data_IF_040618736395
#
_entry.id   IF_040618736395
#
_cell.length_a   1.000
_cell.length_b   1.000
_cell.length_c   1.000
_cell.angle_alpha   90.00
_cell.angle_beta   90.00
_cell.angle_gamma   90.00
#
_symmetry.space_group_name_H-M   'P 1'
#
loop_
_entity.id
_entity.type
_entity.pdbx_description
1 polymer ?
#
# COMPACT_ATOMS: atom_id res chain seq x y z
N UNK A 1 22.08 -1.29 7.87
CA UNK A 1 21.97 0.03 8.08
C UNK A 1 23.31 0.88 8.44
N UNK A 2 23.66 1.77 7.12
CA UNK A 2 24.62 2.51 7.00
C UNK A 2 24.70 3.67 8.72
N UNK A 3 25.65 4.23 8.57
CA UNK A 3 25.76 4.97 9.95
C UNK A 3 26.23 6.48 9.38
N UNK A 4 25.62 6.98 9.77
CA UNK A 4 25.55 8.58 9.23
C UNK A 4 26.35 9.28 10.66
N UNK A 5 26.66 9.93 10.19
CA UNK A 5 27.11 11.10 11.08
C UNK A 5 26.53 12.47 11.20
N UNK A 6 26.43 13.06 12.15
CA UNK A 6 25.45 14.26 12.26
C UNK A 6 25.90 15.64 11.31
N UNK A 7 27.42 15.88 11.62
CA UNK A 7 28.24 16.42 10.02
C UNK A 7 27.75 15.66 9.00
N UNK A 8 27.56 14.20 8.31
CA UNK A 8 27.26 14.38 6.95
C UNK A 8 25.53 14.40 7.09
N UNK A 9 24.98 14.58 7.70
CA UNK A 9 23.75 14.42 7.65
C UNK A 9 23.10 16.25 7.70
N UNK A 10 23.65 17.00 8.48
CA UNK A 10 23.71 18.46 8.88
C UNK A 10 24.30 18.99 6.62
N UNK A 11 25.10 18.78 6.69
CA UNK A 11 25.76 18.94 5.27
C UNK A 11 24.78 18.43 3.94
N UNK A 12 24.21 17.41 4.16
CA UNK A 12 23.05 16.71 2.86
C UNK A 12 21.98 17.73 3.25
N UNK A 13 21.42 17.98 4.27
CA UNK A 13 19.95 18.86 4.53
C UNK A 13 20.25 20.25 4.65
N UNK A 14 21.44 20.75 4.61
CA UNK A 14 21.55 22.29 5.10
C UNK A 14 21.78 22.92 6.40
N UNK A 15 21.52 21.50 7.25
CA UNK A 15 21.53 21.81 8.31
C UNK A 15 22.61 22.50 9.65
N UNK A 16 22.55 22.97 10.53
CA UNK A 16 23.74 23.20 11.33
C UNK A 16 23.68 22.13 12.85
N UNK A 17 24.93 21.86 12.93
CA UNK A 17 24.97 20.65 13.68
C UNK A 17 26.48 21.39 14.70
N UNK A 18 26.31 21.11 16.56
CA UNK A 18 27.57 21.87 17.13
C UNK A 18 28.51 21.17 16.96
N UNK A 19 29.68 21.30 17.41
CA UNK A 19 31.00 20.83 16.82
C UNK A 19 31.30 19.73 17.68
N UNK A 20 31.21 19.63 18.78
CA UNK A 20 31.02 18.76 19.75
C UNK A 20 30.60 17.59 19.76
N UNK A 21 29.08 17.43 18.78
CA UNK A 21 28.11 16.23 18.55
C UNK A 21 28.54 15.78 17.26
N UNK A 22 29.41 16.74 15.88
CA UNK A 22 29.37 15.93 15.06
C UNK A 22 29.72 14.88 14.26
N UNK A 23 30.83 14.32 15.21
CA UNK A 23 30.44 12.88 14.83
C UNK A 23 30.04 11.83 15.67
N UNK A 24 29.24 11.89 16.06
CA UNK A 24 27.95 11.17 16.83
C UNK A 24 26.88 10.55 15.40
N UNK A 25 27.06 9.28 15.45
CA UNK A 25 26.39 8.33 14.49
C UNK A 25 25.02 7.76 15.07
N UNK A 26 23.99 8.24 14.04
CA UNK A 26 22.49 7.33 14.06
C UNK A 26 22.44 5.83 13.14
N UNK A 27 21.58 5.42 13.44
CA UNK A 27 21.16 4.47 12.44
C UNK A 27 19.70 4.71 12.15
N UNK A 28 19.22 4.71 10.96
CA UNK A 28 18.02 5.33 10.85
C UNK A 28 17.08 6.29 11.27
N UNK A 29 15.63 6.44 11.09
CA UNK A 29 15.03 7.71 11.18
C UNK A 29 13.71 7.34 12.08
N UNK A 30 12.94 7.71 13.50
CA UNK A 30 11.59 8.24 13.53
C UNK A 30 11.24 9.32 14.41
N UNK A 31 9.84 9.20 14.39
CA UNK A 31 9.11 10.26 14.85
C UNK A 31 8.14 10.21 15.83
N UNK A 32 8.44 8.71 16.38
CA UNK A 32 7.60 8.18 17.41
C UNK A 32 8.17 7.08 18.69
N UNK A 33 8.12 7.89 19.84
CA UNK A 33 9.68 7.54 20.90
C UNK A 33 8.72 6.38 21.39
N UNK A 34 7.31 5.90 20.79
CA UNK A 34 7.20 4.60 21.38
C UNK A 34 7.51 3.38 20.48
N UNK A 35 8.07 3.70 19.21
CA UNK A 35 8.77 2.67 18.38
C UNK A 35 10.34 3.28 18.64
N UNK A 36 10.67 4.08 18.96
CA UNK A 36 11.85 4.33 19.28
C UNK A 36 12.87 3.06 19.15
N UNK A 37 13.93 2.70 18.39
CA UNK A 37 14.85 1.84 18.76
C UNK A 37 16.61 2.83 19.24
N UNK A 38 17.38 2.21 20.19
CA UNK A 38 18.55 2.73 20.35
C UNK A 38 19.49 3.14 18.99
N UNK A 39 20.07 4.23 19.35
CA UNK A 39 20.69 4.65 18.30
C UNK A 39 20.06 5.16 17.19
N UNK A 40 18.59 5.51 17.30
CA UNK A 40 17.91 5.74 15.68
C UNK A 40 18.28 7.85 16.12
N UNK A 41 17.62 8.23 14.77
CA UNK A 41 17.89 9.71 14.92
C UNK A 41 16.12 9.63 15.08
N UNK A 42 15.90 10.60 16.70
CA UNK A 42 14.64 11.20 16.25
C UNK A 42 14.27 12.64 15.82
N UNK A 43 12.88 12.31 14.98
CA UNK A 43 12.22 13.35 14.09
C UNK A 43 11.48 14.58 14.80
N UNK A 44 11.86 15.08 15.12
CA UNK A 44 10.64 16.27 15.71
C UNK A 44 9.54 17.13 14.86
N UNK A 45 8.67 16.34 14.06
CA UNK A 45 8.02 17.30 13.56
C UNK A 45 6.88 17.84 14.00
N UNK A 46 6.36 19.18 13.36
CA UNK A 46 5.12 19.83 13.33
C UNK A 46 3.87 18.96 13.19
N UNK A 47 2.63 18.97 14.01
CA UNK A 47 1.33 17.88 13.72
C UNK A 47 0.56 18.52 14.60
N UNK A 48 -0.55 17.63 14.83
CA UNK A 48 -1.07 17.82 15.52
C UNK A 48 -0.82 17.92 17.19
N UNK A 49 0.09 17.06 17.65
CA UNK A 49 1.20 17.64 18.53
C UNK A 49 2.63 18.11 18.02
N UNK A 50 3.12 18.92 18.70
CA UNK A 50 4.20 19.51 18.24
C UNK A 50 5.69 18.41 18.98
N UNK A 51 6.14 17.03 18.15
CA UNK A 51 7.20 16.73 18.18
C UNK A 51 8.40 16.86 18.83
N UNK A 52 8.64 18.63 18.79
CA UNK A 52 9.77 18.88 19.94
C UNK A 52 9.22 18.79 21.65
N UNK A 53 8.04 18.41 21.87
CA UNK A 53 7.79 18.07 23.52
C UNK A 53 7.87 16.80 23.73
N UNK A 54 8.34 15.58 22.79
CA UNK A 54 9.03 14.91 22.93
C UNK A 54 10.44 14.52 22.52
N UNK A 55 11.07 15.60 22.63
CA UNK A 55 12.59 15.33 22.58
C UNK A 55 13.27 14.65 23.43
N UNK A 56 12.84 15.08 25.03
CA UNK A 56 13.56 14.18 26.15
C UNK A 56 13.33 13.07 26.20
N UNK A 57 12.14 12.65 25.96
CA UNK A 57 11.51 11.44 26.30
C UNK A 57 12.54 10.80 25.06
N UNK A 58 12.45 11.18 24.07
CA UNK A 58 13.41 10.19 22.57
C UNK A 58 14.93 10.28 23.42
N UNK A 59 15.41 11.24 23.94
CA UNK A 59 16.71 11.09 24.27
C UNK A 59 16.82 10.02 25.47
N UNK A 60 15.86 10.47 26.34
CA UNK A 60 15.88 9.12 27.66
C UNK A 60 15.55 7.61 26.97
N UNK A 61 14.83 7.46 25.99
CA UNK A 61 14.38 6.17 24.98
C UNK A 61 15.80 6.09 24.44
N UNK A 62 17.22 6.31 24.12
CA UNK A 62 18.11 6.04 23.61
C UNK A 62 18.14 6.31 22.31
N UNK A 63 17.30 7.72 21.81
CA UNK A 63 17.54 8.29 20.75
C UNK A 63 19.26 8.76 20.46
N UNK A 64 19.81 8.68 19.47
CA UNK A 64 21.41 9.37 19.37
C UNK A 64 21.25 10.51 18.85
N UNK A 65 20.25 11.13 18.61
CA UNK A 65 20.51 12.25 18.44
C UNK A 65 18.89 13.11 17.69
N UNK A 66 19.08 14.32 17.24
CA UNK A 66 17.69 14.92 17.59
C UNK A 66 17.81 15.76 16.04
N UNK A 67 16.76 15.35 15.00
CA UNK A 67 15.82 16.44 13.83
C UNK A 67 15.33 17.29 14.08
N UNK A 68 15.30 19.17 14.70
CA UNK A 68 14.33 19.41 14.67
C UNK A 68 14.86 21.57 14.57
N UNK A 69 13.78 22.55 15.04
CA UNK A 69 13.64 23.57 14.28
C UNK A 69 14.00 24.68 15.68
N UNK A 70 14.36 24.08 16.70
CA UNK A 70 15.03 25.29 17.55
C UNK A 70 15.51 24.52 18.76
N UNK A 71 16.62 24.90 19.63
CA UNK A 71 16.91 24.28 20.72
C UNK A 71 16.18 24.03 21.70
N UNK A 72 16.50 22.64 21.82
CA UNK A 72 15.69 22.27 23.41
C UNK A 72 17.24 21.08 23.60
N UNK A 73 18.03 21.98 25.25
CA UNK A 73 18.75 21.77 25.70
C UNK A 73 19.89 21.43 25.10
N UNK A 74 21.01 20.28 25.93
CA UNK A 74 21.86 20.44 25.47
C UNK A 74 22.08 18.67 24.76
N UNK A 75 21.60 18.59 24.00
CA UNK A 75 21.18 16.88 22.94
C UNK A 75 22.14 17.43 21.90
N UNK A 76 22.57 16.23 21.28
CA UNK A 76 22.76 15.83 19.62
C UNK A 76 21.96 16.17 18.88
N UNK A 77 22.18 17.11 17.97
CA UNK A 77 20.92 17.61 17.00
C UNK A 77 21.06 18.47 16.13
N UNK A 78 20.61 18.14 15.04
CA UNK A 78 20.80 18.77 13.59
C UNK A 78 19.86 19.79 13.48
N UNK A 79 19.98 21.04 13.51
CA UNK A 79 19.25 22.06 13.35
C UNK A 79 19.11 22.38 11.82
N UNK A 80 17.43 23.01 11.66
CA UNK A 80 17.19 22.99 10.30
C UNK A 80 15.73 23.50 10.36
N UNK A 81 15.61 24.58 9.39
CA UNK A 81 14.25 25.36 8.84
C UNK A 81 12.97 24.61 9.37
N UNK A 82 13.24 23.33 8.72
CA UNK A 82 11.69 22.22 8.08
C UNK A 82 12.33 21.09 8.07
N UNK A 83 11.86 19.75 9.30
CA UNK A 83 12.42 18.80 9.43
C UNK A 83 11.70 17.94 9.14
N UNK A 84 11.00 18.08 7.93
CA UNK A 84 10.07 17.17 6.94
C UNK A 84 10.90 17.26 5.74
N UNK A 85 11.16 18.56 5.14
CA UNK A 85 12.29 18.69 4.32
C UNK A 85 13.69 17.92 4.41
N UNK A 86 13.93 18.53 5.02
CA UNK A 86 15.62 18.12 5.90
C UNK A 86 15.24 16.46 5.98
N UNK A 87 14.42 15.72 6.68
CA UNK A 87 14.30 14.54 6.65
C UNK A 87 14.37 13.55 5.21
N UNK A 88 13.60 13.93 3.95
CA UNK A 88 13.36 13.88 2.68
C UNK A 88 14.96 14.30 2.07
N UNK A 89 15.66 15.24 2.50
CA UNK A 89 17.01 15.28 1.88
C UNK A 89 17.93 14.11 2.49
N UNK A 90 17.99 14.15 3.58
CA UNK A 90 18.57 12.99 4.21
C UNK A 90 18.61 11.28 3.55
N UNK A 91 17.85 11.29 3.50
CA UNK A 91 16.97 10.35 3.17
C UNK A 91 17.55 9.91 1.35
N UNK A 92 17.13 10.81 0.86
CA UNK A 92 17.50 10.97 -0.74
C UNK A 92 19.27 11.02 -0.94
N UNK A 93 19.96 11.77 -0.41
CA UNK A 93 21.31 11.69 -0.20
C UNK A 93 21.59 9.91 0.52
N UNK A 94 21.20 9.86 1.28
CA UNK A 94 21.79 7.78 1.91
C UNK A 94 21.44 7.07 0.73
N UNK A 95 20.06 7.07 0.08
CA UNK A 95 19.72 6.39 -1.08
C UNK A 95 20.83 6.58 -1.99
N UNK A 96 21.29 7.76 -2.55
CA UNK A 96 22.43 8.02 -2.94
C UNK A 96 23.45 7.12 -3.17
N UNK A 97 23.87 7.49 -1.65
CA UNK A 97 25.60 6.95 -1.06
C UNK A 97 25.55 5.14 -0.49
N UNK A 98 24.79 4.85 -0.43
CA UNK A 98 24.14 3.10 -1.13
C UNK A 98 24.46 2.82 -2.22
N UNK A 99 24.26 3.63 -3.15
CA UNK A 99 24.37 3.34 -4.88
C UNK A 99 22.74 2.15 -5.03
N UNK A 100 21.82 2.31 -4.44
CA UNK A 100 20.98 1.12 -4.52
C UNK A 100 19.80 1.23 -5.57
N UNK A 101 19.33 0.02 -6.53
CA UNK A 101 17.97 0.16 -7.63
C UNK A 101 17.05 0.25 -7.21
N UNK A 102 15.94 1.22 -7.35
CA UNK A 102 15.50 1.69 -6.79
C UNK A 102 13.70 1.43 -7.81
N UNK A 103 13.30 0.48 -7.28
CA UNK A 103 11.79 0.22 -8.02
C UNK A 103 10.52 1.21 -7.10
N UNK A 104 9.77 1.97 -7.90
CA UNK A 104 9.18 2.92 -7.01
C UNK A 104 7.49 2.27 -7.28
N UNK A 105 6.61 2.06 -7.19
CA UNK A 105 5.53 1.36 -6.63
C UNK A 105 4.09 2.02 -6.69
N UNK A 106 3.23 2.83 -7.60
CA UNK A 106 2.26 3.28 -7.38
C UNK A 106 1.34 2.64 -8.04
N UNK A 107 -0.43 3.42 -7.53
CA UNK A 107 -1.34 3.18 -8.26
C UNK A 107 -2.84 3.49 -7.34
N UNK A 108 -3.92 3.12 -7.93
CA UNK A 108 -5.30 3.67 -6.95
C UNK A 108 -5.22 2.58 -6.35
N UNK A 109 -5.19 1.28 -6.63
CA UNK A 109 -5.48 0.10 -6.00
C UNK A 109 -4.03 -1.22 -6.00
N UNK A 110 -3.41 -2.29 -5.73
CA UNK A 110 -2.56 -3.07 -5.62
C UNK A 110 -1.22 -2.81 -4.75
N UNK A 111 -0.80 -1.45 -4.67
CA UNK A 111 0.59 -0.84 -4.60
C UNK A 111 1.22 -1.56 -3.34
N UNK A 112 0.47 -1.97 -2.04
CA UNK A 112 1.01 -2.73 -1.03
C UNK A 112 1.51 -4.43 -1.47
N UNK A 113 0.37 -4.91 -1.85
CA UNK A 113 0.59 -6.66 -2.99
C UNK A 113 1.85 -6.43 -3.98
N UNK A 114 1.33 -5.29 -4.84
CA UNK A 114 2.37 -5.81 -5.79
C UNK A 114 3.72 -5.31 -5.27
N UNK A 115 4.28 -4.64 -4.20
CA UNK A 115 5.48 -4.02 -3.70
C UNK A 115 6.13 -5.23 -3.36
N UNK A 116 4.91 -5.98 -2.39
CA UNK A 116 5.47 -7.33 -1.98
C UNK A 116 5.60 -8.34 -3.33
N UNK A 117 4.85 -8.35 -3.75
CA UNK A 117 5.53 -9.51 -5.10
C UNK A 117 6.79 -9.27 -5.71
N UNK A 118 7.02 -7.97 -5.87
CA UNK A 118 8.37 -7.60 -6.91
C UNK A 118 9.22 -7.87 -5.71
N UNK A 119 9.10 -7.15 -4.04
CA UNK A 119 10.28 -7.84 -3.09
C UNK A 119 10.99 -9.01 -3.07
N UNK A 120 9.51 -10.21 -3.10
CA UNK A 120 9.92 -11.60 -3.10
C UNK A 120 10.47 -11.97 -4.42
N UNK A 121 9.98 -11.39 -5.71
CA UNK A 121 10.96 -11.86 -7.01
C UNK A 121 12.03 -11.30 -6.83
N UNK A 122 12.36 -9.66 -6.26
CA UNK A 122 14.09 -9.80 -6.16
C UNK A 122 14.82 -10.34 -5.30
N UNK A 123 14.01 -10.29 -4.53
CA UNK A 123 14.89 -11.72 -3.07
C UNK A 123 15.31 -12.53 -3.41
N UNK A 124 15.07 -13.00 -4.60
CA UNK A 124 15.38 -14.46 -5.09
C UNK A 124 16.86 -14.19 -5.98
N UNK A 125 17.21 -12.88 -6.10
CA UNK A 125 18.73 -12.68 -6.82
C UNK A 125 19.52 -11.81 -5.96
N UNK A 126 18.86 -10.60 -5.69
CA UNK A 126 19.64 -9.58 -5.05
C UNK A 126 19.21 -9.65 -3.50
N UNK A 127 19.90 -8.83 -2.68
CA UNK A 127 19.89 -8.03 -1.48
C UNK A 127 18.82 -7.61 -1.20
N UNK A 128 17.50 -7.29 -1.04
CA UNK A 128 16.39 -6.54 -1.29
C UNK A 128 15.73 -5.91 0.05
N UNK A 129 15.83 -4.72 0.21
CA UNK A 129 14.56 -4.00 0.77
C UNK A 129 13.16 -3.36 0.60
N UNK A 130 12.69 -3.24 1.45
CA UNK A 130 11.06 -2.63 1.72
C UNK A 130 10.59 -2.13 1.74
N UNK A 131 9.80 -1.09 1.36
CA UNK A 131 8.99 0.09 2.22
C UNK A 131 8.05 -1.42 3.47
N UNK A 132 8.36 -0.93 4.72
CA UNK A 132 7.14 -1.36 5.55
C UNK A 132 5.78 -0.73 5.38
N UNK A 133 4.92 -1.68 5.78
CA UNK A 133 3.60 -1.43 5.95
C UNK A 133 2.88 -0.38 4.90
N UNK A 134 2.75 0.46 4.78
CA UNK A 134 2.09 2.00 4.68
C UNK A 134 3.01 3.02 4.84
N UNK A 135 4.45 3.20 4.86
CA UNK A 135 5.40 4.19 5.03
C UNK A 135 5.46 4.26 3.43
N UNK A 136 4.31 5.36 2.86
CA UNK A 136 4.50 5.15 1.56
C UNK A 136 4.38 6.83 0.92
N UNK A 137 4.41 7.80 2.02
CA UNK A 137 4.34 8.95 2.34
C UNK A 137 5.75 9.71 2.68
N UNK A 138 5.12 11.52 2.26
CA UNK A 138 6.65 11.93 2.59
C UNK A 138 7.07 12.11 4.10
N UNK A 139 6.71 11.45 5.40
CA UNK A 139 7.52 10.99 6.17
C UNK A 139 7.72 9.48 5.92
N UNK A 140 6.82 8.73 6.10
CA UNK A 140 6.78 7.26 6.03
C UNK A 140 8.17 7.02 5.45
N UNK A 141 8.39 7.42 4.32
CA UNK A 141 9.10 6.37 2.81
C UNK A 141 10.39 7.44 3.13
N UNK A 142 10.82 8.38 3.73
CA UNK A 142 11.96 8.52 3.63
C UNK A 142 12.45 8.06 5.27
N UNK A 143 11.53 7.88 5.93
CA UNK A 143 12.32 6.81 7.41
C UNK A 143 12.69 5.54 7.02
N UNK A 144 11.83 5.33 5.68
CA UNK A 144 12.08 3.65 5.74
C UNK A 144 13.27 3.47 4.99
N UNK A 145 13.41 4.32 3.85
CA UNK A 145 15.01 4.54 3.45
C UNK A 145 15.90 4.43 4.41
N UNK A 146 15.74 5.26 5.10
CA UNK A 146 17.09 5.52 6.43
C UNK A 146 17.17 4.24 7.02
N UNK A 147 16.35 3.51 7.36
CA UNK A 147 16.27 2.20 7.29
C UNK A 147 16.20 1.01 7.10
N UNK A 148 17.21 1.10 6.12
CA UNK A 148 17.43 0.32 4.72
C UNK A 148 19.05 -0.22 4.88
N UNK A 149 19.42 -1.09 4.96
CA UNK A 149 20.30 -2.36 5.09
C UNK A 149 21.32 -1.28 4.41
N UNK A 150 23.18 -1.20 4.45
CA UNK A 150 23.79 -0.47 3.77
C UNK A 150 24.22 -1.32 2.39
N UNK A 151 23.81 -2.45 2.40
CA UNK A 151 24.01 -3.30 1.48
C UNK A 151 23.21 -3.72 0.46
N UNK A 152 22.19 -3.32 0.56
CA UNK A 152 21.14 -3.05 -0.13
C UNK A 152 21.23 -3.20 -1.65
N UNK A 153 20.81 -4.29 -2.28
CA UNK A 153 21.20 -3.55 -4.11
C UNK A 153 19.93 -3.04 -4.91
N UNK A 154 18.82 -3.57 -3.95
CA UNK A 154 17.62 -3.50 -4.63
C UNK A 154 16.49 -3.09 -3.80
N UNK A 155 16.01 -2.18 -3.79
CA UNK A 155 15.08 -1.14 -2.74
C UNK A 155 13.66 -1.27 -3.09
N UNK A 156 12.53 -1.80 -2.76
CA UNK A 156 11.23 -1.66 -3.45
C UNK A 156 10.34 -0.68 -2.57
N UNK A 157 10.22 0.62 -3.62
CA UNK A 157 9.42 1.56 -2.57
C UNK A 157 8.05 1.99 -2.94
N UNK A 158 6.94 1.72 -2.10
CA UNK A 158 5.37 2.00 -2.28
C UNK A 158 5.31 3.82 -2.31
N UNK A 159 4.78 4.16 -3.21
CA UNK A 159 4.52 5.89 -3.26
C UNK A 159 3.51 6.04 -2.90
N UNK A 160 2.65 6.57 -1.86
CA UNK A 160 1.41 6.92 -1.57
C UNK A 160 0.92 8.54 -2.48
N UNK A 161 0.15 8.89 -2.71
CA UNK A 161 -0.46 10.58 -2.57
C UNK A 161 -1.85 10.54 -2.73
N UNK A 162 -2.40 11.75 -2.28
CA UNK A 162 -3.70 12.26 -2.30
C UNK A 162 -3.56 13.60 -2.63
N UNK A 163 -2.68 14.43 -3.43
CA UNK A 163 -2.71 15.81 -3.67
C UNK A 163 -1.98 15.79 -5.14
N UNK A 164 -2.05 16.79 -5.87
CA UNK A 164 -1.19 17.07 -7.11
C UNK A 164 0.21 17.48 -6.19
N UNK A 165 1.60 17.41 -6.23
CA UNK A 165 2.98 17.61 -5.93
C UNK A 165 3.28 16.45 -5.10
N UNK A 166 2.38 15.58 -4.31
CA UNK A 166 3.12 14.93 -3.62
C UNK A 166 4.26 13.64 -4.46
N UNK A 167 4.02 13.13 -5.24
CA UNK A 167 4.14 11.92 -6.24
C UNK A 167 5.65 12.21 -6.86
N UNK A 168 5.66 13.92 -6.82
CA UNK A 168 6.85 14.47 -7.51
C UNK A 168 7.81 14.36 -6.20
N UNK A 169 7.55 15.01 -5.19
CA UNK A 169 8.11 15.06 -3.56
C UNK A 169 9.20 13.32 -3.40
N UNK A 170 7.83 12.87 -3.67
CA UNK A 170 8.38 11.60 -2.95
C UNK A 170 9.37 10.71 -4.36
N UNK A 171 9.03 11.26 -5.51
CA UNK A 171 9.83 10.84 -6.21
C UNK A 171 11.22 11.25 -6.84
N UNK A 172 11.35 12.64 -6.33
CA UNK A 172 12.97 13.17 -6.45
C UNK A 172 13.34 12.54 -5.24
N UNK A 173 12.94 11.72 -3.94
CA UNK A 173 13.46 11.26 -2.33
C UNK A 173 14.09 10.18 -2.73
N UNK A 174 13.36 9.33 -3.52
CA UNK A 174 13.37 7.92 -3.97
C UNK A 174 14.48 7.66 -5.50
N UNK A 175 13.93 8.47 -6.34
CA UNK A 175 14.84 8.59 -7.21
C UNK A 175 14.69 6.80 -8.15
N UNK A 176 13.64 6.92 -8.42
CA UNK A 176 13.30 5.31 -8.90
C UNK A 176 14.41 5.15 -10.01
N UNK A 177 15.02 3.88 -10.41
CA UNK A 177 15.29 3.81 -11.91
C UNK A 177 14.09 2.56 -12.73
N UNK A 178 13.85 2.09 -11.78
CA UNK A 178 12.49 1.48 -12.37
C UNK A 178 10.67 2.16 -11.57
N UNK A 179 10.04 2.84 -12.67
CA UNK A 179 8.42 2.93 -11.70
C UNK A 179 7.64 2.32 -12.29
N UNK A 180 6.97 1.57 -11.43
CA UNK A 180 5.73 0.89 -12.00
C UNK A 180 4.47 1.67 -11.61
N UNK A 181 3.21 1.63 -12.32
CA UNK A 181 2.18 2.77 -12.07
C UNK A 181 1.30 1.26 -12.38
N UNK A 182 0.30 1.29 -11.55
CA UNK A 182 -0.90 -0.44 -12.21
C UNK A 182 -1.93 0.23 -12.32
N UNK A 183 -2.51 0.77 -11.76
CA UNK A 183 -3.87 1.40 -12.63
C UNK A 183 -4.50 3.13 -11.75
N UNK A 184 -5.63 3.23 -12.44
CA UNK A 184 -6.53 4.75 -12.53
C UNK A 184 -7.32 4.64 -12.41
N UNK A 185 -7.52 4.35 -10.85
CA UNK A 185 -8.94 4.30 -10.43
C UNK A 185 -9.81 5.40 -9.95
N UNK A 186 -10.49 5.23 -9.12
CA UNK A 186 -11.57 6.41 -8.58
C UNK A 186 -11.00 7.13 -7.01
N UNK A 187 -10.00 6.43 -6.25
CA UNK A 187 -9.74 7.01 -5.31
C UNK A 187 -8.95 8.04 -5.18
N UNK A 188 -9.23 9.35 -4.03
CA UNK A 188 -8.50 10.37 -3.83
C UNK A 188 -9.17 11.59 -4.88
N UNK A 189 -10.67 10.91 -5.87
CA UNK A 189 -11.44 11.74 -6.26
C UNK A 189 -11.54 13.18 -5.93
N UNK A 190 -11.99 13.40 -4.68
CA UNK A 190 -12.34 14.41 -3.31
C UNK A 190 -10.97 15.87 -4.29
N UNK A 191 -9.58 15.43 -3.86
CA UNK A 191 -9.06 16.24 -4.31
C UNK A 191 -8.37 16.10 -5.64
N UNK A 192 -8.22 14.96 -6.49
CA UNK A 192 -7.85 15.16 -7.58
C UNK A 192 -8.60 15.84 -9.16
N UNK A 193 -10.40 15.59 -8.52
CA UNK A 193 -11.11 16.00 -9.45
C UNK A 193 -11.48 15.04 -10.11
N UNK A 194 -10.91 14.40 -11.24
CA UNK A 194 -11.06 13.50 -12.10
C UNK A 194 -10.04 12.25 -12.16
N UNK A 195 -10.46 11.20 -13.22
CA UNK A 195 -9.78 10.26 -12.92
C UNK A 195 -8.38 10.79 -13.52
N UNK A 196 -8.80 11.46 -14.53
CA UNK A 196 -7.27 12.17 -15.89
C UNK A 196 -6.85 12.98 -14.58
N UNK A 197 -6.83 13.66 -13.72
CA UNK A 197 -6.28 14.11 -12.58
C UNK A 197 -5.44 13.42 -11.61
N UNK A 198 -6.20 12.26 -11.19
CA UNK A 198 -5.35 11.15 -10.73
C UNK A 198 -4.42 10.92 -11.52
N UNK A 199 -4.21 10.58 -12.71
CA UNK A 199 -3.42 9.70 -13.61
C UNK A 199 -1.95 11.07 -13.97
N UNK A 200 -2.86 12.31 -13.86
CA UNK A 200 -1.50 13.28 -14.00
C UNK A 200 -0.93 13.27 -12.65
N UNK A 201 -1.51 13.29 -11.46
CA UNK A 201 -0.75 13.29 -9.66
C UNK A 201 -0.17 11.90 -10.44
N UNK A 202 -0.02 11.01 -10.41
CA UNK A 202 0.77 10.08 -10.59
C UNK A 202 1.96 9.86 -11.76
N UNK A 203 1.57 10.47 -12.87
CA UNK A 203 2.49 10.62 -13.67
C UNK A 203 3.85 11.42 -13.25
N UNK A 204 3.44 11.93 -12.11
CA UNK A 204 4.42 13.29 -11.33
C UNK A 204 5.37 12.29 -10.68
N UNK A 205 5.35 10.71 -10.83
CA UNK A 205 6.63 9.72 -10.35
C UNK A 205 7.95 10.29 -11.17
N UNK A 206 7.66 10.75 -12.88
CA UNK A 206 8.78 10.81 -13.37
C UNK A 206 9.82 11.55 -13.10
N UNK A 207 9.49 12.86 -12.08
CA UNK A 207 10.05 14.12 -11.92
C UNK A 207 11.04 13.86 -10.97
N UNK A 208 11.25 12.25 -10.63
CA UNK A 208 12.40 11.68 -10.03
C UNK A 208 13.49 11.16 -10.77
N UNK A 209 12.55 10.46 -11.85
CA UNK A 209 13.12 9.72 -12.87
C UNK A 209 14.38 10.12 -13.75
N UNK A 210 15.38 9.29 -13.90
CA UNK A 210 16.29 9.58 -15.14
C UNK A 210 15.99 9.17 -16.20
N UNK A 211 16.49 9.84 -17.50
CA UNK A 211 15.71 10.01 -18.74
C UNK A 211 15.88 8.07 -19.42
N UNK A 212 16.90 7.49 -18.88
CA UNK A 212 17.02 6.01 -18.98
C UNK A 212 16.71 5.48 -18.32
N UNK A 213 15.53 5.55 -16.89
CA UNK A 213 15.13 5.08 -15.95
C UNK A 213 13.66 4.23 -16.87
N UNK A 214 13.10 3.25 -16.50
CA UNK A 214 12.31 2.73 -17.44
C UNK A 214 10.92 2.78 -16.76
N UNK A 215 10.10 2.72 -17.23
CA UNK A 215 8.59 2.78 -16.91
C UNK A 215 7.67 2.09 -17.35
N UNK A 216 7.36 0.99 -16.13
CA UNK A 216 6.54 0.11 -16.15
C UNK A 216 4.81 0.51 -15.78
N UNK A 217 4.09 0.53 -17.22
CA UNK A 217 2.36 0.61 -16.95
C UNK A 217 1.47 -0.47 -17.20
N UNK A 218 0.33 -0.87 -16.76
CA UNK A 218 -0.82 -1.72 -17.17
C UNK A 218 -1.27 -1.23 -18.67
N UNK A 219 -1.23 -2.41 -19.21
CA UNK A 219 -2.09 -1.84 -20.58
C UNK A 219 -3.21 -2.36 -20.88
N UNK A 220 -3.80 -2.96 -19.62
CA UNK A 220 -5.30 -3.17 -19.30
C UNK A 220 -6.43 -1.70 -19.13
N UNK A 221 -5.41 -0.39 -18.49
CA UNK A 221 -6.06 0.52 -18.24
C UNK A 221 -5.43 1.43 -19.15
N UNK A 222 -7.09 2.14 -19.50
CA UNK A 222 -7.37 2.64 -20.80
C UNK A 222 -6.70 3.70 -20.82
N UNK A 223 -6.45 4.79 -19.43
CA UNK A 223 -5.99 5.46 -19.39
C UNK A 223 -4.23 5.58 -19.57
N UNK A 224 -3.84 4.67 -18.93
CA UNK A 224 -2.28 4.76 -18.70
C UNK A 224 -2.25 3.67 -20.07
N UNK A 225 -2.53 3.08 -21.48
CA UNK A 225 -2.45 2.80 -22.46
C UNK A 225 -2.28 3.91 -23.66
N UNK A 226 -3.59 5.01 -23.31
CA UNK A 226 -3.40 6.18 -24.22
C UNK A 226 -2.92 7.29 -23.12
N UNK A 227 -1.17 7.49 -23.12
CA UNK A 227 -0.77 8.93 -22.80
C UNK A 227 -0.46 9.71 -24.22
N UNK A 228 -1.61 10.71 -23.38
CA UNK A 228 -1.07 12.05 -24.86
C UNK A 228 -0.29 12.46 -24.98
N UNK A 229 1.17 12.52 -23.96
CA UNK A 229 2.36 13.03 -24.13
C UNK A 229 3.30 11.60 -23.82
N UNK A 230 3.66 11.14 -25.09
CA UNK A 230 5.25 10.12 -24.23
C UNK A 230 6.26 10.77 -23.44
N UNK A 231 6.27 9.93 -22.19
CA UNK A 231 7.66 10.23 -21.69
C UNK A 231 8.74 9.91 -22.06
N UNK A 232 9.79 10.53 -21.54
CA UNK A 232 11.32 10.25 -22.76
C UNK A 232 12.06 8.93 -21.83
N UNK A 233 11.21 8.70 -20.61
CA UNK A 233 11.28 7.02 -20.10
C UNK A 233 11.22 5.82 -21.00
N UNK A 234 11.52 5.01 -21.38
CA UNK A 234 11.26 3.67 -22.13
C UNK A 234 9.91 3.56 -21.35
N UNK A 235 8.85 2.61 -22.06
CA UNK A 235 7.61 2.12 -21.53
C UNK A 235 7.50 1.14 -21.87
N UNK A 236 7.34 0.24 -20.48
CA UNK A 236 7.00 -1.50 -20.94
C UNK A 236 5.34 -1.89 -20.51
N UNK A 237 4.68 -2.21 -21.70
CA UNK A 237 3.62 -3.05 -20.61
C UNK A 237 3.15 -4.01 -20.65
N UNK A 238 2.49 -3.86 -19.33
CA UNK A 238 2.07 -5.24 -18.88
C UNK A 238 -0.02 -5.50 -19.46
N UNK A 239 -0.21 -6.60 -19.39
CA UNK A 239 -1.43 -6.80 -19.19
C UNK A 239 -1.85 -8.16 -19.92
N UNK A 240 -3.31 -8.09 -20.60
CA UNK A 240 -3.75 -9.39 -21.26
C UNK A 240 -3.68 -9.59 -22.65
N UNK A 241 -3.67 -8.24 -23.33
CA UNK A 241 -3.18 -8.24 -24.44
C UNK A 241 -2.15 -8.60 -25.23
N UNK A 242 -2.14 -9.56 -26.07
CA UNK A 242 -1.17 -9.98 -26.74
C UNK A 242 -0.02 -8.79 -27.27
N UNK A 243 -0.17 -7.84 -27.54
CA UNK A 243 0.73 -6.94 -28.27
C UNK A 243 1.24 -6.41 -27.18
N UNK A 244 1.29 -6.60 -25.88
CA UNK A 244 2.06 -6.32 -24.59
C UNK A 244 3.80 -6.90 -24.77
N UNK A 245 4.76 -5.90 -24.39
CA UNK A 245 5.79 -6.62 -23.54
C UNK A 245 5.92 -7.80 -22.59
N UNK A 246 4.97 -7.94 -21.32
CA UNK A 246 4.66 -9.09 -21.32
C UNK A 246 3.14 -8.92 -20.85
N UNK A 247 2.67 -10.34 -21.26
CA UNK A 247 1.61 -10.68 -21.23
C UNK A 247 0.95 -11.80 -20.37
N UNK A 248 -0.35 -11.77 -19.74
CA UNK A 248 -1.07 -13.49 -19.63
C UNK A 248 -1.97 -14.03 -20.40
N UNK A 249 -1.87 -15.16 -20.01
CA UNK A 249 -3.12 -16.21 -21.22
C UNK A 249 -3.43 -17.28 -19.74
N UNK A 250 -4.30 -18.46 -20.06
CA UNK A 250 -4.64 -19.38 -19.21
C UNK A 250 -4.98 -19.34 -18.31
N UNK A 251 -5.63 -17.81 -17.87
CA UNK A 251 -5.71 -17.64 -16.66
C UNK A 251 -7.03 -18.52 -15.92
N UNK A 252 -6.59 -19.20 -14.98
CA UNK A 252 -7.41 -20.19 -13.93
C UNK A 252 -7.16 -19.42 -12.68
N UNK A 253 -8.71 -20.36 -11.85
CA UNK A 253 -8.59 -20.11 -9.94
C UNK A 253 -9.36 -20.94 -9.93
N UNK A 254 -8.50 -22.14 -9.34
CA UNK A 254 -9.06 -23.08 -8.21
C UNK A 254 -8.63 -22.64 -7.46
N UNK A 255 -7.55 -23.65 -6.53
CA UNK A 255 -7.38 -23.17 -5.06
C UNK A 255 -6.00 -22.87 -5.33
N UNK A 256 -5.36 -22.30 -6.53
CA UNK A 256 -4.46 -21.37 -6.60
C UNK A 256 -5.16 -20.40 -7.66
N UNK A 257 -4.43 -19.10 -7.68
CA UNK A 257 -4.56 -18.52 -9.45
C UNK A 257 -3.37 -18.97 -10.05
N UNK A 258 -3.54 -19.41 -11.21
CA UNK A 258 -2.54 -19.88 -12.18
C UNK A 258 -2.69 -19.20 -13.66
N UNK A 259 -1.51 -18.45 -13.85
CA UNK A 259 -1.46 -18.09 -15.48
C UNK A 259 -0.44 -18.42 -16.43
N UNK A 260 -0.55 -18.89 -17.69
CA UNK A 260 1.28 -18.59 -18.09
C UNK A 260 1.69 -17.22 -18.58
N UNK A 261 3.16 -16.80 -18.37
CA UNK A 261 3.00 -15.74 -18.68
C UNK A 261 3.95 -15.38 -19.65
N UNK A 262 4.26 -14.45 -20.77
CA UNK A 262 4.78 -14.36 -21.83
C UNK A 262 5.62 -13.43 -22.03
N UNK A 263 6.95 -12.92 -22.92
CA UNK A 263 7.60 -11.89 -22.71
C UNK A 263 7.51 -11.35 -24.23
N UNK A 264 8.09 -10.19 -24.73
CA UNK A 264 8.59 -10.05 -26.46
C UNK A 264 9.64 -10.57 -26.83
N UNK A 265 9.92 -11.03 -26.13
CA UNK A 265 11.27 -11.80 -26.21
C UNK A 265 10.75 -13.40 -26.77
N UNK A 266 9.60 -13.69 -26.73
CA UNK A 266 9.17 -14.80 -27.19
C UNK A 266 9.20 -16.41 -26.16
N UNK A 267 9.76 -15.81 -25.09
CA UNK A 267 9.51 -16.88 -23.79
C UNK A 267 8.16 -16.90 -23.38
N UNK A 268 7.98 -18.05 -22.87
CA UNK A 268 6.84 -18.01 -21.56
C UNK A 268 7.33 -19.16 -20.15
N UNK A 269 6.14 -18.80 -19.61
CA UNK A 269 6.29 -19.87 -18.32
C UNK A 269 4.98 -19.69 -17.39
N UNK A 270 4.76 -20.83 -16.97
CA UNK A 270 3.57 -21.24 -15.61
C UNK A 270 4.02 -19.99 -14.74
N UNK A 271 3.05 -18.81 -14.34
CA UNK A 271 2.59 -18.73 -13.02
C UNK A 271 1.71 -19.46 -11.91
N UNK A 272 2.42 -19.48 -10.51
CA UNK A 272 1.60 -19.69 -9.67
C UNK A 272 1.67 -18.82 -8.36
N UNK A 273 -0.08 -18.40 -7.74
CA UNK A 273 0.00 -17.13 -6.75
C UNK A 273 -0.97 -18.21 -5.88
N UNK A 274 -0.66 -18.22 -5.01
CA UNK A 274 -1.21 -18.82 -3.41
C UNK A 274 -2.52 -17.69 -3.10
N UNK A 275 -2.99 -17.37 -4.07
CA UNK A 275 -4.30 -16.00 -3.54
C UNK A 275 -5.55 -16.24 -4.54
N UNK A 276 -6.69 -15.85 -3.88
CA UNK A 276 -8.18 -15.96 -4.25
C UNK A 276 -8.51 -14.88 -5.48
N UNK A 277 -8.95 -14.77 -6.55
CA UNK A 277 -8.73 -13.72 -7.31
C UNK A 277 -8.24 -13.43 -8.73
N UNK A 278 -9.03 -13.50 -9.33
CA UNK A 278 -8.15 -13.02 -11.29
C UNK A 278 -7.30 -10.93 -10.54
N UNK A 279 -8.11 -10.62 -9.89
CA UNK A 279 -7.25 -9.38 -9.39
C UNK A 279 -6.02 -9.50 -9.18
N UNK A 280 -5.65 -10.20 -9.30
CA UNK A 280 -3.79 -10.24 -8.53
C UNK A 280 -3.24 -10.29 -9.91
N UNK A 281 -3.65 -10.97 -11.08
CA UNK A 281 -3.46 -11.05 -12.35
C UNK A 281 -2.26 -9.87 -12.60
N UNK A 282 -2.67 -8.77 -12.59
CA UNK A 282 -1.79 -7.40 -12.99
C UNK A 282 -0.68 -7.11 -12.09
N UNK A 283 -1.08 -7.23 -10.64
CA UNK A 283 -0.07 -7.56 -9.41
C UNK A 283 1.18 -8.12 -10.01
N UNK A 284 0.69 -9.31 -10.36
CA UNK A 284 1.90 -10.18 -10.54
C UNK A 284 2.44 -10.32 -12.01
N UNK A 285 1.62 -9.45 -12.83
CA UNK A 285 2.60 -9.37 -14.17
C UNK A 285 3.42 -8.17 -14.10
N UNK A 286 3.36 -6.96 -13.34
CA UNK A 286 4.10 -5.78 -12.79
C UNK A 286 5.16 -6.75 -12.60
N UNK A 287 5.33 -7.34 -11.23
CA UNK A 287 6.31 -8.06 -10.56
C UNK A 287 7.15 -9.12 -12.07
N UNK A 288 6.12 -10.25 -12.77
CA UNK A 288 7.17 -10.41 -13.90
C UNK A 288 7.77 -9.77 -14.38
N UNK A 289 7.06 -8.10 -15.33
CA UNK A 289 7.91 -7.11 -15.78
C UNK A 289 9.11 -6.54 -15.13
N UNK A 290 8.56 -6.57 -13.70
CA UNK A 290 9.85 -5.61 -13.56
C UNK A 290 11.37 -6.74 -13.09
N UNK A 291 10.99 -8.37 -13.07
CA UNK A 291 11.62 -8.69 -12.75
C UNK A 291 12.67 -9.14 -13.92
N UNK A 292 11.87 -9.31 -15.37
CA UNK A 292 12.46 -9.39 -16.57
C UNK A 292 13.47 -7.92 -16.49
N UNK A 293 12.80 -7.05 -16.38
CA UNK A 293 13.91 -5.88 -16.60
C UNK A 293 14.95 -5.57 -15.44
N UNK A 294 14.72 -6.33 -14.70
CA UNK A 294 16.13 -6.23 -13.43
C UNK A 294 16.92 -7.64 -13.89
N UNK A 295 17.08 -8.22 -14.96
CA UNK A 295 17.37 -9.22 -15.28
C UNK A 295 16.82 -10.90 -14.35
N UNK A 296 16.40 -11.00 -13.68
CA UNK A 296 15.59 -12.11 -13.01
C UNK A 296 15.27 -13.39 -13.61
N UNK A 297 15.83 -14.22 -13.55
CA UNK A 297 15.45 -15.19 -14.42
C UNK A 297 14.23 -15.86 -14.21
N UNK A 298 13.39 -16.68 -15.44
CA UNK A 298 12.15 -16.83 -15.27
C UNK A 298 11.26 -17.72 -14.02
N UNK A 299 12.41 -18.38 -14.01
CA UNK A 299 12.64 -19.37 -12.74
C UNK A 299 12.84 -19.21 -11.77
N UNK A 300 13.62 -17.85 -11.56
CA UNK A 300 13.35 -17.09 -9.71
C UNK A 300 12.43 -16.34 -9.61
N UNK A 301 11.44 -16.15 -10.81
CA UNK A 301 10.31 -14.94 -10.90
C UNK A 301 9.11 -16.40 -10.25
N UNK A 302 9.18 -17.06 -11.02
CA UNK A 302 8.34 -17.80 -10.42
C UNK A 302 8.51 -18.57 -9.15
N UNK A 303 9.42 -18.22 -8.61
CA UNK A 303 10.13 -19.02 -7.20
C UNK A 303 9.02 -17.79 -6.48
N UNK A 304 10.40 -16.56 -6.64
CA UNK A 304 9.08 -15.67 -6.00
C UNK A 304 7.72 -15.50 -5.87
N UNK A 305 7.00 -15.56 -7.07
CA UNK A 305 5.82 -15.48 -7.09
C UNK A 305 4.83 -16.77 -6.06
N UNK A 306 5.56 -17.60 -6.28
CA UNK A 306 4.91 -18.79 -5.47
C UNK A 306 5.25 -18.71 -3.96
N UNK A 307 6.17 -17.67 -3.46
CA UNK A 307 6.41 -17.95 -2.16
C UNK A 307 4.73 -17.06 -1.87
N UNK A 308 4.52 -16.29 -2.61
CA UNK A 308 3.64 -14.92 -2.03
C UNK A 308 2.36 -15.09 -1.46
N UNK A 309 2.24 -14.60 0.08
CA UNK A 309 0.84 -15.23 0.50
C UNK A 309 0.48 -13.21 1.21
N UNK A 310 -0.92 -13.44 0.97
CA UNK A 310 -1.90 -12.56 1.11
C UNK A 310 -1.12 -11.70 2.69
N UNK A 311 -1.29 -10.23 2.69
CA UNK A 311 -0.75 -9.47 3.87
C UNK A 311 -1.74 -9.68 5.01
N UNK A 312 -1.74 -9.01 6.28
CA UNK A 312 -3.04 -8.83 7.49
C UNK A 312 -3.38 -7.68 6.63
N UNK A 313 -4.92 -7.98 6.82
CA UNK A 313 -5.80 -7.02 6.68
C UNK A 313 -5.92 -6.87 5.03
N UNK A 314 -5.46 -7.71 4.15
CA UNK A 314 -5.47 -7.79 2.45
C UNK A 314 -6.27 -8.81 2.52
N UNK A 315 -7.41 -9.50 2.10
CA UNK A 315 -7.97 -10.76 2.05
C UNK A 315 -7.31 -12.17 2.91
N UNK A 316 -7.07 -11.68 3.94
CA UNK A 316 -6.44 -12.38 5.16
C UNK A 316 -7.71 -13.69 5.73
N UNK A 317 -7.60 -14.66 5.63
CA UNK A 317 -8.57 -15.70 6.10
C UNK A 317 -8.19 -16.21 7.41
N UNK A 318 -9.36 -16.04 8.21
CA UNK A 318 -9.15 -16.16 9.46
C UNK A 318 -10.47 -17.50 9.65
N UNK A 319 -10.61 -18.48 10.45
CA UNK A 319 -11.68 -19.05 10.98
C UNK A 319 -11.95 -19.15 12.39
N UNK A 320 -12.76 -18.55 13.38
CA UNK A 320 -13.10 -18.20 14.31
C UNK A 320 -14.24 -18.86 15.06
N UNK A 321 -14.75 -19.53 16.03
CA UNK A 321 -15.92 -20.27 15.99
C UNK A 321 -16.65 -20.75 14.79
N UNK A 322 -15.60 -21.47 14.02
CA UNK A 322 -16.11 -22.31 12.93
C UNK A 322 -16.96 -21.45 11.52
N UNK A 323 -16.69 -20.04 11.88
CA UNK A 323 -16.59 -18.99 10.48
C UNK A 323 -15.66 -18.43 9.80
N UNK A 324 -15.70 -18.56 8.72
CA UNK A 324 -14.58 -17.73 8.00
C UNK A 324 -14.94 -16.54 7.47
N UNK A 325 -13.66 -15.59 8.46
CA UNK A 325 -13.83 -14.35 8.46
C UNK A 325 -12.19 -14.02 7.14
N UNK A 326 -13.46 -13.33 5.84
CA UNK A 326 -11.95 -12.59 5.21
C UNK A 326 -11.99 -11.05 5.36
N UNK A 327 -10.84 -10.97 5.92
CA UNK A 327 -10.64 -9.78 6.42
C UNK A 327 -9.48 -9.28 5.54
N UNK A 328 -10.43 -7.98 4.94
CA UNK A 328 -9.99 -7.07 3.93
C UNK A 328 -10.07 -5.95 4.32
N UNK A 329 -9.80 -5.03 5.60
CA UNK A 329 -10.28 -4.16 6.46
C UNK A 329 -9.02 -2.69 6.37
N UNK A 330 -7.98 -3.18 5.34
CA UNK A 330 -6.94 -2.42 5.63
C UNK A 330 -7.12 -0.77 4.40
N UNK A 331 -7.91 -0.72 3.57
CA UNK A 331 -8.62 0.25 3.04
C UNK A 331 -9.55 0.01 2.14
N UNK A 332 -10.42 0.70 1.54
CA UNK A 332 -11.66 0.40 0.60
C UNK A 332 -11.54 1.65 -0.76
N UNK A 333 -12.02 1.46 -1.87
CA UNK A 333 -12.14 1.94 -2.57
C UNK A 333 -13.37 1.10 -3.75
N UNK A 334 -13.93 1.54 -4.54
CA UNK A 334 -14.99 0.87 -5.84
C UNK A 334 -14.40 -0.22 -6.14
N UNK A 335 -13.39 0.21 -7.18
CA UNK A 335 -12.79 -1.60 -7.52
C UNK A 335 -12.29 -2.56 -6.94
N UNK A 336 -11.74 -2.51 -5.42
CA UNK A 336 -11.37 -3.14 -4.13
C UNK A 336 -12.61 -3.56 -3.87
N UNK A 337 -13.82 -3.06 -3.56
CA UNK A 337 -14.55 -3.17 -3.11
C UNK A 337 -15.21 -4.32 -3.83
N UNK A 338 -15.30 -4.14 -5.42
CA UNK A 338 -15.61 -4.78 -6.11
C UNK A 338 -15.07 -6.75 -6.73
N UNK A 339 -13.87 -6.38 -6.14
CA UNK A 339 -12.66 -7.39 -6.23
C UNK A 339 -13.12 -8.38 -5.23
N UNK A 340 -13.18 -7.93 -4.19
CA UNK A 340 -13.58 -8.12 -3.03
C UNK A 340 -15.18 -9.34 -2.77
N UNK A 341 -16.15 -8.44 -3.72
CA UNK A 341 -17.45 -9.31 -3.76
C UNK A 341 -17.34 -10.21 -4.77
N UNK A 342 -16.23 -10.27 -5.87
CA UNK A 342 -16.13 -11.31 -6.38
C UNK A 342 -15.66 -12.57 -5.79
N UNK A 343 -14.52 -12.57 -4.77
CA UNK A 343 -14.15 -13.32 -3.65
C UNK A 343 -15.22 -14.64 -3.02
N UNK A 344 -15.91 -13.33 -2.25
CA UNK A 344 -16.77 -13.51 -1.54
C UNK A 344 -18.01 -14.43 -2.53
N UNK A 345 -18.23 -14.38 -3.81
CA UNK A 345 -19.36 -14.56 -4.58
C UNK A 345 -18.97 -16.27 -4.78
N UNK A 346 -17.52 -16.61 -5.06
CA UNK A 346 -17.19 -17.87 -4.99
C UNK A 346 -17.42 -19.10 -3.92
N UNK A 347 -17.16 -18.32 -2.95
CA UNK A 347 -17.13 -19.37 -1.75
C UNK A 347 -18.45 -19.70 -1.36
N UNK A 348 -18.30 -21.20 -0.94
CA UNK A 348 -19.75 -21.93 -0.82
C UNK A 348 -19.90 -22.06 0.74
N UNK A 349 -21.07 -22.07 0.99
CA UNK A 349 -22.23 -22.02 2.50
C UNK A 349 -22.80 -20.51 2.44
N UNK A 350 -23.39 -20.18 3.49
CA UNK A 350 -23.97 -18.96 3.28
C UNK A 350 -22.54 -17.04 3.28
N UNK A 351 -22.71 -16.60 2.30
CA UNK A 351 -21.96 -15.60 2.07
C UNK A 351 -22.44 -14.42 2.84
N UNK A 352 -22.09 -13.75 3.65
CA UNK A 352 -21.83 -12.44 4.40
C UNK A 352 -21.44 -11.19 4.21
N UNK A 353 -21.52 -10.23 3.50
CA UNK A 353 -20.92 -9.16 3.28
C UNK A 353 -20.84 -8.16 4.37
N UNK A 354 -19.63 -8.13 5.04
CA UNK A 354 -19.71 -6.45 6.39
C UNK A 354 -19.05 -5.56 5.30
N UNK A 355 -19.78 -4.28 5.08
CA UNK A 355 -18.96 -3.37 4.14
C UNK A 355 -19.35 -2.14 4.99
N UNK A 356 -17.96 -1.43 5.17
CA UNK A 356 -18.30 -0.14 5.78
C UNK A 356 -18.14 1.06 4.54
N UNK A 357 -17.94 2.51 5.13
CA UNK A 357 -17.34 3.27 4.11
C UNK A 357 -16.18 3.65 3.40
N UNK A 358 -16.39 3.91 2.22
CA UNK A 358 -15.35 4.12 1.07
C UNK A 358 -15.24 5.80 1.24
N UNK A 359 -14.51 6.06 2.05
CA UNK A 359 -13.59 7.54 2.03
C UNK A 359 -13.10 8.09 0.89
N UNK A 360 -12.98 9.03 1.10
CA UNK A 360 -12.04 10.15 -0.49
C UNK A 360 -12.90 10.30 -1.51
N UNK A 361 -13.77 9.62 -1.95
CA UNK A 361 -14.58 9.90 -3.13
C UNK A 361 -15.22 10.73 -3.35
N UNK A 362 -15.40 12.00 -2.60
CA UNK A 362 -15.88 13.31 -2.92
C UNK A 362 -17.60 13.34 -3.48
N UNK A 363 -17.55 13.85 -4.77
CA UNK A 363 -18.88 13.77 -5.19
C UNK A 363 -19.44 12.57 -6.01
N UNK A 364 -18.42 11.36 -5.80
CA UNK A 364 -19.42 10.35 -6.43
C UNK A 364 -19.29 8.94 -5.01
N UNK A 365 -18.91 9.97 -3.73
CA UNK A 365 -20.07 8.98 -2.66
C UNK A 365 -20.53 8.11 -2.71
N UNK A 366 -21.61 9.11 -3.17
CA UNK A 366 -23.44 8.67 -3.31
C UNK A 366 -23.74 7.35 -4.14
N UNK A 367 -23.02 7.10 -5.22
CA UNK A 367 -23.10 6.91 -6.29
C UNK A 367 -22.39 5.44 -6.10
N UNK A 368 -20.77 5.69 -5.68
CA UNK A 368 -20.44 4.25 -5.76
C UNK A 368 -20.78 3.37 -4.29
N UNK A 369 -21.56 3.67 -3.42
CA UNK A 369 -21.93 3.49 -2.53
C UNK A 369 -23.28 2.55 -2.47
N UNK A 370 -24.37 3.08 -3.39
CA UNK A 370 -25.00 2.84 -3.96
C UNK A 370 -24.55 1.74 -5.39
N UNK A 371 -23.96 1.57 -5.98
CA UNK A 371 -23.43 0.95 -6.75
C UNK A 371 -22.42 -0.35 -6.21
N UNK A 372 -22.06 -0.41 -5.18
CA UNK A 372 -21.36 -1.47 -4.14
C UNK A 372 -22.90 -2.14 -3.64
N UNK A 373 -23.80 -1.53 -2.75
CA UNK A 373 -24.71 -1.91 -2.41
C UNK A 373 -25.36 -3.27 -3.71
N UNK A 374 -25.65 -2.81 -5.21
CA UNK A 374 -25.93 -3.88 -5.79
C UNK A 374 -24.88 -4.25 -6.21
N UNK A 375 -24.43 -4.90 -6.10
CA UNK A 375 -22.80 -5.54 -6.34
C UNK A 375 -23.50 -6.48 -5.59
N UNK A 376 -23.04 -6.02 -3.75
CA UNK A 376 -23.17 -7.05 -2.82
C UNK A 376 -24.54 -8.01 -2.71
N UNK A 377 -25.53 -7.61 -3.24
CA UNK A 377 -27.01 -8.41 -3.55
C UNK A 377 -26.78 -9.63 -4.20
N UNK A 378 -26.39 -9.36 -5.78
CA UNK A 378 -25.30 -10.54 -5.95
C UNK A 378 -25.02 -11.33 -5.64
N UNK A 379 -23.79 -11.01 -5.21
CA UNK A 379 -22.62 -11.68 -4.34
C UNK A 379 -22.67 -12.50 -2.99
N UNK A 380 -23.65 -11.91 -1.92
CA UNK A 380 -23.61 -12.59 -0.87
C UNK A 380 -25.50 -12.79 -0.41
N UNK A 381 -25.56 -13.11 0.57
CA UNK A 381 -26.78 -13.94 1.28
C UNK A 381 -27.20 -12.84 2.03
N UNK A 382 -26.32 -12.09 2.71
CA UNK A 382 -26.79 -11.13 4.18
C UNK A 382 -25.71 -9.83 3.52
N UNK A 383 -26.50 -8.74 3.73
CA UNK A 383 -25.26 -7.54 3.60
C UNK A 383 -25.36 -6.92 5.34
N UNK A 384 -24.20 -5.99 6.00
CA UNK A 384 -24.48 -5.41 7.17
C UNK A 384 -23.54 -4.16 6.31
N UNK A 385 -24.29 -2.95 6.24
CA UNK A 385 -23.27 -1.89 6.23
C UNK A 385 -23.43 -1.05 7.43
N UNK A 386 -21.91 -0.46 7.30
CA UNK A 386 -21.68 0.74 7.94
C UNK A 386 -20.84 1.89 8.06
N UNK A 387 -21.37 2.87 8.53
CA UNK A 387 -20.90 3.96 8.35
C UNK A 387 -22.26 5.30 7.98
N UNK A 388 -21.89 6.69 7.41
CA UNK A 388 -22.57 7.61 7.58
C UNK A 388 -23.68 6.93 5.95
N UNK A 389 -22.77 6.33 5.00
CA UNK A 389 -23.58 6.15 3.49
C UNK A 389 -23.96 4.67 3.95
N UNK A 390 -24.28 3.85 5.24
CA UNK A 390 -24.77 2.80 4.71
C UNK A 390 -26.39 2.82 4.43
N UNK A 391 -26.72 3.48 4.29
CA UNK A 391 -28.45 3.37 3.95
C UNK A 391 -28.22 3.77 2.31
N UNK A 392 -27.22 4.01 1.44
CA UNK A 392 -27.10 3.97 0.41
C UNK A 392 -26.92 2.33 -0.30
N UNK A 393 -25.61 2.29 -0.08
CA UNK A 393 -25.40 0.78 -0.03
C UNK A 393 -27.05 -0.30 0.19
N UNK A 394 -27.55 0.45 1.64
CA UNK A 394 -28.73 -0.96 1.55
C UNK A 394 -29.43 -0.78 0.72
N UNK A 395 -30.09 0.95 0.40
CA UNK A 395 -30.82 1.11 -0.96
C UNK A 395 -30.47 0.44 -2.32
N UNK A 396 -28.90 0.25 -2.97
CA UNK A 396 -28.32 -0.77 -3.72
C UNK A 396 -28.64 -2.05 -3.56
N UNK A 397 -28.47 -2.25 -2.19
CA UNK A 397 -28.95 -3.64 -2.11
C UNK A 397 -30.63 -3.81 -2.47
N UNK A 398 -31.09 -3.44 -2.27
CA UNK A 398 -32.93 -3.42 -2.66
C UNK A 398 -33.00 -4.07 -3.76
N UNK A 399 -32.92 -2.42 -4.15
CA UNK A 399 -32.71 -2.18 -5.61
C UNK A 399 -32.17 -3.52 -6.50
N UNK A 400 -30.80 -4.39 -6.47
CA UNK A 400 -30.20 -5.26 -6.23
C UNK A 400 -31.18 -6.50 -6.57
N UNK A 401 -32.43 -6.36 -5.58
CA UNK A 401 -33.08 -7.35 -5.35
C UNK A 401 -33.30 -8.49 -4.33
N UNK A 402 -32.13 -7.58 -3.28
CA UNK A 402 -32.19 -8.50 -2.17
C UNK A 402 -33.33 -8.11 -0.98
N UNK A 403 -33.88 -8.56 -0.65
CA UNK A 403 -34.88 -8.74 0.18
C UNK A 403 -34.73 -8.46 1.35
N UNK A 404 -35.40 -7.13 2.19
CA UNK A 404 -34.77 -6.18 3.38
C UNK A 404 -34.65 -7.02 4.61
N UNK A 405 -35.10 -7.80 4.87
CA UNK A 405 -34.51 -8.15 5.80
C UNK A 405 -33.20 -9.35 6.19
N UNK A 406 -32.66 -9.43 4.53
CA UNK A 406 -31.45 -9.62 4.20
C UNK A 406 -30.37 -8.40 4.41
N UNK A 407 -31.01 -7.34 4.40
CA UNK A 407 -29.56 -6.17 4.83
C UNK A 407 -30.08 -5.26 5.63
N UNK A 408 -29.15 -5.07 5.91
CA UNK A 408 -29.13 -3.90 7.67
C UNK A 408 -28.40 -2.98 7.10
N UNK A 409 -28.38 -1.56 8.21
CA UNK A 409 -27.45 -0.62 8.12
C UNK A 409 -27.03 0.30 9.59
N UNK A 410 -26.13 -0.19 9.71
CA UNK A 410 -25.52 0.44 11.34
C UNK A 410 -24.45 1.95 10.96
N UNK A 411 -24.86 2.81 12.08
CA UNK A 411 -23.84 3.78 12.65
C UNK A 411 -22.84 3.59 13.50
N UNK A 412 -23.14 3.16 14.35
CA UNK A 412 -22.67 2.44 15.74
C UNK A 412 -21.78 1.24 15.46
N UNK A 413 -20.57 1.09 15.74
CA UNK A 413 -19.79 -0.51 15.81
C UNK A 413 -20.39 -1.41 16.82
N UNK A 414 -20.66 -0.70 17.94
CA UNK A 414 -21.30 -2.02 19.10
C UNK A 414 -22.59 -2.51 18.74
N UNK A 415 -23.36 -2.24 17.82
CA UNK A 415 -24.69 -2.39 17.19
C UNK A 415 -24.23 -3.37 15.92
N UNK A 416 -23.47 -2.88 15.22
CA UNK A 416 -23.19 -3.56 13.80
C UNK A 416 -22.72 -5.29 15.09
N UNK A 417 -21.99 -5.44 15.56
CA UNK A 417 -20.88 -6.29 15.98
C UNK A 417 -22.22 -6.87 17.08
N UNK A 418 -22.54 -6.60 17.83
CA UNK A 418 -24.01 -7.25 18.27
C UNK A 418 -25.07 -8.05 17.22
N UNK A 419 -24.73 -7.56 16.44
CA UNK A 419 -25.98 -8.05 15.12
C UNK A 419 -25.42 -8.68 14.72
N UNK A 420 -23.99 -9.12 14.42
CA UNK A 420 -23.51 -9.97 13.91
C UNK A 420 -23.13 -11.31 14.66
N UNK A 421 -23.12 -10.81 15.78
CA UNK A 421 -23.22 -12.45 17.04
C UNK A 421 -23.92 -12.93 16.65
N UNK A 422 -25.33 -12.34 16.86
CA UNK A 422 -26.72 -12.99 16.88
C UNK A 422 -26.84 -13.83 15.30
N UNK A 423 -26.81 -13.20 14.53
CA UNK A 423 -26.65 -13.35 13.10
C UNK A 423 -26.33 -14.64 12.37
N UNK A 424 -24.48 -14.84 12.71
CA UNK A 424 -24.11 -15.59 12.13
C UNK A 424 -23.88 -17.03 12.63
N UNK A 425 -23.20 -18.14 11.61
CA UNK A 425 -23.54 -19.13 12.38
C UNK A 425 -21.83 -19.63 11.79
N UNK A 426 -21.57 -21.16 12.14
CA UNK A 426 -21.09 -22.07 11.63
C UNK A 426 -20.82 -21.92 10.17
N UNK A 427 -20.11 -21.95 10.15
CA UNK A 427 -20.18 -22.30 8.10
C UNK A 427 -20.44 -21.41 7.34
N UNK A 428 -20.37 -20.02 7.75
CA UNK A 428 -20.95 -18.72 7.27
C UNK A 428 -19.50 -18.22 6.59
N UNK A 429 -19.02 -17.82 5.86
CA UNK A 429 -17.89 -16.82 4.83
C UNK A 429 -18.69 -15.32 5.13
N UNK A 430 -17.49 -14.89 6.40
CA UNK A 430 -17.95 -13.23 6.28
C UNK A 430 -16.75 -12.59 5.39
N UNK A 431 -17.00 -11.89 4.49
CA UNK A 431 -16.46 -10.47 4.26
C UNK A 431 -16.03 -9.32 4.68
N UNK A 432 -15.19 -8.86 5.89
CA UNK A 432 -14.76 -7.90 6.36
C UNK A 432 -14.37 -6.66 5.73
N UNK A 433 -14.54 -5.77 4.88
CA UNK A 433 -13.93 -5.02 3.94
C UNK A 433 -14.08 -2.75 4.40
N UNK A 434 -13.90 -2.24 4.38
CA UNK A 434 -14.21 -0.55 4.94
C UNK A 434 -12.56 0.00 4.47
N UNK A 435 -13.10 1.23 4.57
CA UNK A 435 -11.56 2.52 4.29
C UNK A 435 -10.54 2.21 5.67
N UNK A 436 -9.53 2.29 5.51
CA UNK A 436 -8.99 2.24 7.03
C UNK A 436 -9.28 3.55 8.52
N UNK A 437 -9.94 4.40 7.75
CA UNK A 437 -10.64 5.32 9.10
C UNK A 437 -12.04 5.01 9.71
N UNK A 438 -12.51 3.80 9.37
CA UNK A 438 -13.64 3.05 9.71
C UNK A 438 -13.17 2.12 10.76
N UNK A 439 -12.08 1.69 11.18
CA UNK A 439 -12.01 0.56 12.09
C UNK A 439 -12.64 -0.71 11.86
N UNK A 440 -12.60 -1.04 11.16
CA UNK A 440 -13.72 -2.13 10.43
C UNK A 440 -13.07 -3.65 11.05
N UNK A 441 -11.81 -3.90 11.63
CA UNK A 441 -10.99 -4.58 12.10
C UNK A 441 -11.63 -5.18 13.74
N UNK A 442 -12.38 -3.85 14.24
CA UNK A 442 -13.13 -4.47 15.62
C UNK A 442 -14.10 -5.42 15.60
N UNK A 443 -14.61 -5.37 14.57
CA UNK A 443 -15.84 -7.08 13.98
C UNK A 443 -14.65 -7.69 14.21
N UNK A 444 -13.83 -7.82 13.64
CA UNK A 444 -12.97 -9.62 13.87
C UNK A 444 -12.30 -9.57 14.90
N UNK A 445 -12.17 -8.68 15.99
CA UNK A 445 -11.75 -8.55 17.03
C UNK A 445 -12.24 -8.93 18.17
N UNK A 446 -13.47 -8.51 18.13
CA UNK A 446 -14.35 -8.79 18.98
C UNK A 446 -15.32 -10.38 19.03
N UNK A 447 -14.76 -10.61 17.77
CA UNK A 447 -15.34 -12.80 17.09
C UNK A 447 -14.20 -13.08 18.03
N UNK A 448 -13.04 -12.60 17.95
CA UNK A 448 -11.78 -13.22 18.43
C UNK A 448 -11.50 -13.49 20.02
N UNK A 449 -12.05 -12.63 20.32
CA UNK A 449 -12.20 -12.09 22.25
C UNK A 449 -13.23 -12.77 22.72
N UNK A 450 -14.48 -13.23 22.05
CA UNK A 450 -15.21 -14.11 22.43
C UNK A 450 -14.67 -16.01 22.31
N UNK A 451 -14.14 -16.46 21.31
CA UNK A 451 -13.38 -17.13 21.22
C UNK A 451 -12.32 -17.36 22.47
N UNK A 452 -11.40 -16.65 22.78
CA UNK A 452 -10.93 -16.55 24.02
C UNK A 452 -11.60 -16.92 25.20
N UNK A 453 -12.32 -16.00 25.12
CA UNK A 453 -13.35 -15.96 26.50
C UNK A 453 -14.06 -17.26 26.52
N UNK A 454 -13.92 -18.21 25.78
CA UNK A 454 -14.79 -19.67 25.66
C UNK A 454 -16.44 -19.08 25.36
N UNK A 455 -16.89 -18.19 25.43
CA UNK A 455 -18.14 -17.96 25.15
C UNK A 455 -18.99 -18.34 23.27
#
# INVERSE_FOLDING_TARGET
MGKITLRQAAAWCGGTVEEKYADVEFLGATNDTRRLQPGQLFVALQGVRDGHEFIHNAMSNGAAAVLCTRMVGDYPAIYVSNTRLALGEIARRERMHIGMQVVGVTGSVGKSTTKEMIAQVMETTFRTAKTPANHNNDIGMPMAILGMPEDTQVAVVEMGMNHFREMAYLSRIARPDLAVILNIGTMHMEHLGSQEGIRRAKMEILEGMAPDARLVLNGDDALLRSLEEQPEQPILYFGTDDSLNVYATDIRQDDTLRFTAHDDGGDSFPVRLHVEGSHYVPDALAAVTVGLAMGVTPANIRTGLDCFRNMSGRQEVLEIGGITFIKDCYNAGPESMEAALKVLGKKPGRRVAVLGDMLELGACTAAEHYRVGRLAAAKSDLVFAFGPNAERVVNGCITGGMEKFHVQGFTEMDKIIAALKRMLLPGDVVLVKGSHGMHMEQIIDAFLADEKEGK
#
